data_IF_520746247468
#
_entry.id   IF_520746247468
#
_cell.length_a   1.000
_cell.length_b   1.000
_cell.length_c   1.000
_cell.angle_alpha   90.00
_cell.angle_beta   90.00
_cell.angle_gamma   90.00
#
_symmetry.space_group_name_H-M   'P 1'
#
loop_
_entity.id
_entity.type
_entity.pdbx_description
1 polymer ?
#
# COMPACT_ATOMS: atom_id res chain seq x y z
N UNK A 1 -65.07 29.30 -80.40
CA UNK A 1 -64.55 28.71 -79.80
C UNK A 1 -65.06 27.31 -79.05
N UNK A 2 -64.54 25.85 -79.15
CA UNK A 2 -65.53 24.80 -78.86
C UNK A 2 -65.17 24.16 -77.34
N UNK A 3 -65.97 23.86 -76.43
CA UNK A 3 -65.74 23.31 -75.01
C UNK A 3 -64.54 22.68 -74.71
N UNK A 4 -64.50 21.46 -75.74
CA UNK A 4 -63.45 20.15 -76.58
C UNK A 4 -62.17 21.38 -76.09
N UNK A 5 -62.24 22.17 -77.00
CA UNK A 5 -60.52 22.56 -77.05
C UNK A 5 -60.34 23.09 -75.70
N UNK A 6 -61.40 24.37 -75.22
CA UNK A 6 -60.68 24.99 -73.96
C UNK A 6 -60.29 23.50 -73.07
N UNK A 7 -61.06 22.65 -72.58
CA UNK A 7 -60.88 21.27 -71.79
C UNK A 7 -59.56 20.54 -72.27
N UNK A 8 -59.07 20.69 -73.29
CA UNK A 8 -57.71 19.83 -73.66
C UNK A 8 -56.38 21.03 -73.34
N UNK A 9 -57.12 22.63 -73.50
CA UNK A 9 -55.56 23.19 -72.88
C UNK A 9 -55.39 23.37 -71.55
N UNK A 10 -56.79 23.14 -70.52
CA UNK A 10 -56.61 22.93 -69.19
C UNK A 10 -55.93 21.49 -68.67
N UNK A 11 -56.01 20.37 -69.46
CA UNK A 11 -55.77 19.15 -68.99
C UNK A 11 -53.84 18.87 -69.27
N UNK A 12 -53.70 19.84 -70.91
CA UNK A 12 -52.47 20.01 -70.92
C UNK A 12 -51.22 21.16 -70.19
N UNK A 13 -52.37 21.97 -69.38
CA UNK A 13 -51.87 23.12 -68.88
C UNK A 13 -51.13 22.76 -67.16
N UNK A 14 -52.29 21.68 -66.59
CA UNK A 14 -52.18 20.80 -65.32
C UNK A 14 -51.56 19.67 -65.71
N UNK A 15 -51.05 18.73 -66.55
CA UNK A 15 -50.29 18.21 -66.82
C UNK A 15 -48.67 18.56 -66.95
N UNK A 16 -48.50 19.96 -67.66
CA UNK A 16 -47.26 20.46 -67.56
C UNK A 16 -46.88 21.17 -65.91
N UNK A 17 -48.04 21.37 -65.19
CA UNK A 17 -47.51 21.42 -63.49
C UNK A 17 -47.16 20.61 -62.77
N UNK A 18 -47.93 19.11 -62.94
CA UNK A 18 -47.75 18.69 -62.13
C UNK A 18 -46.16 17.67 -62.66
N UNK A 19 -45.93 17.76 -63.91
CA UNK A 19 -44.81 17.45 -64.40
C UNK A 19 -43.26 17.96 -63.84
N UNK A 20 -43.72 19.32 -63.74
CA UNK A 20 -42.79 20.23 -62.83
C UNK A 20 -42.73 20.55 -61.57
N UNK A 21 -43.51 20.23 -61.37
CA UNK A 21 -43.89 20.27 -59.53
C UNK A 21 -42.70 18.86 -58.81
N UNK A 22 -43.13 18.01 -60.00
CA UNK A 22 -42.91 16.23 -59.53
C UNK A 22 -41.09 16.08 -60.01
N UNK A 23 -40.44 16.85 -61.11
CA UNK A 23 -39.35 17.17 -60.95
C UNK A 23 -38.87 17.82 -59.52
N UNK A 24 -39.12 18.92 -59.47
CA UNK A 24 -38.73 20.14 -58.40
C UNK A 24 -38.42 19.43 -57.01
N UNK A 25 -39.60 18.12 -56.61
CA UNK A 25 -39.91 17.19 -55.53
C UNK A 25 -38.76 16.18 -55.90
N UNK A 26 -38.11 15.81 -56.99
CA UNK A 26 -36.75 14.69 -57.32
C UNK A 26 -35.37 15.34 -57.22
N UNK A 27 -35.65 16.74 -57.53
CA UNK A 27 -34.41 17.25 -57.34
C UNK A 27 -33.80 17.83 -55.75
N UNK A 28 -34.89 18.25 -55.36
CA UNK A 28 -34.82 18.37 -53.99
C UNK A 28 -34.40 16.64 -53.28
N UNK A 29 -35.01 15.98 -53.37
CA UNK A 29 -34.85 14.85 -52.99
C UNK A 29 -33.81 14.48 -53.09
N UNK A 30 -33.03 14.52 -53.84
CA UNK A 30 -31.44 14.12 -54.53
C UNK A 30 -30.61 15.14 -53.58
N UNK A 31 -31.01 16.46 -54.00
CA UNK A 31 -29.62 17.36 -53.01
C UNK A 31 -30.00 16.98 -51.42
N UNK A 32 -31.41 16.49 -50.62
CA UNK A 32 -31.64 16.09 -49.43
C UNK A 32 -30.43 15.13 -49.55
N UNK A 33 -30.82 14.10 -49.90
CA UNK A 33 -29.57 12.79 -50.26
C UNK A 33 -28.31 13.29 -50.20
N UNK A 34 -27.71 14.02 -51.06
CA UNK A 34 -25.99 14.15 -51.01
C UNK A 34 -25.69 14.68 -49.55
N UNK A 35 -26.62 15.97 -49.28
CA UNK A 35 -26.13 16.12 -47.71
C UNK A 35 -26.18 15.01 -46.95
N UNK A 36 -27.46 14.87 -46.49
CA UNK A 36 -27.05 13.42 -45.65
C UNK A 36 -25.98 12.42 -46.21
N UNK A 37 -25.72 12.05 -47.00
CA UNK A 37 -24.42 11.14 -47.39
C UNK A 37 -23.05 11.89 -47.12
N UNK A 38 -23.74 13.28 -47.04
CA UNK A 38 -21.96 14.58 -46.49
C UNK A 38 -21.87 14.69 -45.05
N UNK A 39 -23.35 14.52 -44.67
CA UNK A 39 -23.27 14.48 -42.91
C UNK A 39 -22.52 13.33 -42.23
N UNK A 40 -23.32 11.82 -43.26
CA UNK A 40 -22.79 10.49 -42.28
C UNK A 40 -21.55 10.59 -42.29
N UNK A 41 -20.74 10.87 -43.87
CA UNK A 41 -18.88 10.87 -44.00
C UNK A 41 -18.58 11.69 -42.66
N UNK A 42 -18.95 12.50 -42.73
CA UNK A 42 -18.48 13.87 -41.55
C UNK A 42 -18.49 13.24 -40.40
N UNK A 43 -19.49 12.94 -39.91
CA UNK A 43 -19.89 12.11 -38.87
C UNK A 43 -19.16 10.90 -38.28
N UNK A 44 -18.56 9.87 -39.55
CA UNK A 44 -17.87 9.15 -39.76
C UNK A 44 -16.52 9.23 -39.50
N UNK A 45 -16.22 10.22 -39.83
CA UNK A 45 -14.31 11.50 -39.77
C UNK A 45 -14.21 11.37 -38.75
N UNK A 46 -15.23 12.41 -37.74
CA UNK A 46 -15.17 12.63 -36.37
C UNK A 46 -15.22 11.34 -35.25
N UNK A 47 -16.10 10.69 -35.95
CA UNK A 47 -15.67 9.60 -34.41
C UNK A 47 -14.72 8.71 -34.75
N UNK A 48 -14.10 8.49 -35.91
CA UNK A 48 -12.60 8.30 -35.87
C UNK A 48 -11.61 8.69 -35.65
N UNK A 49 -11.19 10.13 -35.53
CA UNK A 49 -10.76 10.74 -35.71
C UNK A 49 -10.63 10.94 -33.89
N UNK A 50 -11.69 11.08 -32.87
CA UNK A 50 -11.83 10.88 -31.88
C UNK A 50 -11.28 9.27 -31.24
N UNK A 51 -12.12 8.28 -32.05
CA UNK A 51 -11.91 6.97 -31.59
C UNK A 51 -9.93 6.62 -31.72
N UNK A 52 -9.30 7.50 -32.35
CA UNK A 52 -7.97 7.27 -32.98
C UNK A 52 -6.94 8.21 -31.99
N UNK A 53 -7.72 9.22 -31.45
CA UNK A 53 -7.37 10.67 -30.12
C UNK A 53 -6.93 9.50 -28.85
N UNK A 54 -8.33 8.94 -28.36
CA UNK A 54 -8.63 8.20 -27.45
C UNK A 54 -7.44 7.02 -27.47
N UNK A 55 -7.66 6.00 -28.47
CA UNK A 55 -6.48 5.22 -28.96
C UNK A 55 -5.10 5.44 -28.19
N UNK A 56 -4.22 6.82 -29.06
CA UNK A 56 -3.26 7.00 -28.48
C UNK A 56 -3.09 7.36 -27.07
N UNK A 57 -4.27 7.74 -26.42
CA UNK A 57 -4.12 8.28 -25.22
C UNK A 57 -4.09 7.46 -24.19
N UNK A 58 -4.95 5.97 -24.86
CA UNK A 58 -5.41 4.71 -23.79
C UNK A 58 -3.50 4.47 -23.94
N UNK A 59 -2.92 3.85 -25.10
CA UNK A 59 -1.89 3.60 -25.17
C UNK A 59 -0.97 4.21 -23.96
N UNK A 60 -0.77 5.15 -24.41
CA UNK A 60 0.44 6.09 -23.58
C UNK A 60 0.18 5.67 -22.14
N UNK A 61 -1.12 6.09 -21.52
CA UNK A 61 -1.36 5.53 -20.12
C UNK A 61 -1.00 4.17 -19.86
N UNK A 62 -1.84 3.42 -20.34
CA UNK A 62 -1.18 1.88 -20.16
C UNK A 62 0.67 1.89 -20.26
N UNK A 63 1.37 2.05 -21.11
CA UNK A 63 2.91 2.14 -21.13
C UNK A 63 3.45 2.63 -19.83
N UNK A 64 2.61 3.72 -19.65
CA UNK A 64 3.10 4.38 -18.31
C UNK A 64 2.46 3.85 -16.71
N UNK A 65 1.48 3.18 -16.98
CA UNK A 65 0.67 2.28 -16.12
C UNK A 65 1.87 1.00 -15.47
N UNK A 66 2.58 0.26 -16.92
CA UNK A 66 3.35 -0.72 -16.55
C UNK A 66 4.56 -0.38 -16.39
N UNK A 67 5.59 0.86 -16.73
CA UNK A 67 6.54 1.45 -16.19
C UNK A 67 6.31 1.39 -15.10
N UNK A 68 5.44 2.10 -14.28
CA UNK A 68 5.50 2.38 -12.83
C UNK A 68 4.77 1.40 -11.85
N UNK A 69 4.58 0.17 -12.51
CA UNK A 69 3.96 -0.82 -11.92
C UNK A 69 5.46 -2.05 -11.84
N UNK A 70 6.11 -2.03 -13.09
CA UNK A 70 7.07 -2.52 -13.21
C UNK A 70 8.62 -1.79 -11.33
N UNK A 71 8.41 -0.50 -12.09
CA UNK A 71 9.38 0.26 -10.65
C UNK A 71 9.20 -0.19 -9.32
N UNK A 72 7.64 -0.42 -9.39
CA UNK A 72 7.13 -0.77 -7.49
C UNK A 72 7.44 -2.16 -7.66
N UNK A 73 6.93 -2.70 -8.55
CA UNK A 73 7.75 -4.43 -8.27
C UNK A 73 8.89 -4.65 -8.14
N UNK A 74 10.24 -3.88 -8.94
CA UNK A 74 11.38 -3.32 -8.21
C UNK A 74 11.68 -3.19 -7.09
N UNK A 75 11.33 -1.99 -6.35
CA UNK A 75 11.82 -1.07 -5.21
C UNK A 75 10.99 -2.36 -4.23
N UNK A 76 10.03 -2.92 -3.92
CA UNK A 76 9.61 -3.83 -3.37
C UNK A 76 10.22 -4.84 -3.27
N UNK A 77 11.28 -5.66 -3.99
CA UNK A 77 12.08 -6.58 -4.18
C UNK A 77 13.27 -5.75 -3.22
N UNK A 78 13.98 -4.88 -3.84
CA UNK A 78 14.67 -4.23 -3.19
C UNK A 78 14.58 -4.21 -1.76
N UNK A 79 13.78 -3.39 -1.24
CA UNK A 79 13.04 -3.55 0.12
C UNK A 79 12.88 -4.61 1.11
N UNK A 80 12.72 -5.83 0.21
CA UNK A 80 12.84 -6.90 1.08
C UNK A 80 13.78 -7.46 0.67
N UNK A 81 14.93 -7.52 0.21
CA UNK A 81 16.47 -8.13 -0.01
C UNK A 81 17.29 -6.86 1.03
N UNK A 82 16.60 -5.96 1.16
CA UNK A 82 17.87 -5.05 2.21
C UNK A 82 16.82 -5.43 3.42
N UNK A 83 15.71 -5.77 3.95
CA UNK A 83 15.41 -6.25 5.21
C UNK A 83 15.52 -7.61 5.58
N UNK A 84 16.01 -8.72 4.64
CA UNK A 84 16.84 -9.77 4.71
C UNK A 84 18.20 -9.04 5.03
N UNK A 85 18.69 -8.86 4.38
CA UNK A 85 19.92 -8.81 4.73
C UNK A 85 20.05 -7.86 6.47
N UNK A 86 19.74 -6.79 6.54
CA UNK A 86 19.68 -6.73 8.10
C UNK A 86 18.69 -7.61 8.86
N UNK A 87 18.11 -8.02 8.99
CA UNK A 87 17.90 -9.53 9.61
C UNK A 87 18.99 -10.17 9.63
N UNK A 88 19.95 -10.83 8.09
CA UNK A 88 20.84 -11.61 8.43
C UNK A 88 21.75 -11.35 9.40
N UNK A 89 22.38 -9.79 9.29
CA UNK A 89 23.18 -8.96 9.99
C UNK A 89 22.91 -8.77 11.62
N UNK A 90 21.95 -9.05 11.82
CA UNK A 90 21.66 -8.88 13.44
C UNK A 90 21.60 -10.03 14.11
N UNK A 91 21.11 -10.93 13.18
CA UNK A 91 21.42 -12.61 13.69
C UNK A 91 23.00 -13.04 14.09
N UNK A 92 23.70 -12.74 12.79
CA UNK A 92 25.10 -12.65 12.76
C UNK A 92 25.88 -11.88 14.22
N UNK A 93 25.28 -10.58 14.11
CA UNK A 93 25.98 -10.11 15.66
C UNK A 93 25.45 -10.57 17.02
N UNK A 94 24.06 -10.99 16.94
CA UNK A 94 23.85 -11.57 18.17
C UNK A 94 24.45 -12.99 18.30
N UNK A 95 24.93 -13.55 17.11
CA UNK A 95 25.14 -15.23 17.89
C UNK A 95 26.42 -14.58 18.09
N UNK A 96 27.05 -14.00 17.57
CA UNK A 96 29.02 -13.29 18.08
C UNK A 96 28.67 -12.84 19.64
N UNK A 97 27.76 -12.05 20.09
CA UNK A 97 27.48 -11.63 21.34
C UNK A 97 27.54 -12.67 22.29
N UNK A 98 26.66 -13.67 21.90
CA UNK A 98 26.06 -14.90 22.72
C UNK A 98 27.68 -15.57 22.89
N UNK A 99 28.21 -15.97 21.53
CA UNK A 99 29.63 -16.27 21.50
C UNK A 99 30.74 -15.84 22.50
N UNK A 100 30.84 -14.37 22.56
CA UNK A 100 31.37 -13.63 23.23
C UNK A 100 31.68 -13.65 24.22
N UNK A 101 30.09 -13.43 25.24
CA UNK A 101 29.51 -13.40 26.52
C UNK A 101 29.95 -14.81 27.20
N UNK A 102 29.31 -16.41 26.57
CA UNK A 102 30.39 -17.39 26.54
C UNK A 102 31.33 -17.73 27.45
N UNK A 103 32.32 -17.18 26.03
CA UNK A 103 33.56 -16.95 25.90
C UNK A 103 34.46 -16.09 27.04
N UNK A 104 33.62 -15.21 27.34
CA UNK A 104 33.77 -14.02 28.45
C UNK A 104 33.48 -14.73 29.98
N UNK A 105 32.62 -15.34 30.14
CA UNK A 105 32.10 -16.02 31.25
C UNK A 105 33.18 -17.13 31.40
N UNK A 106 33.27 -17.84 30.36
CA UNK A 106 34.75 -19.36 30.50
C UNK A 106 35.73 -18.65 30.88
N UNK A 107 36.18 -17.06 30.08
CA UNK A 107 37.80 -17.06 30.49
C UNK A 107 37.62 -16.30 31.64
N UNK A 108 36.47 -15.69 32.39
CA UNK A 108 36.51 -15.32 33.73
C UNK A 108 36.34 -16.56 34.90
N UNK A 109 35.72 -17.15 34.79
CA UNK A 109 35.41 -18.90 35.34
C UNK A 109 36.63 -19.43 35.60
N UNK A 110 37.15 -19.58 34.29
CA UNK A 110 38.90 -20.36 34.66
C UNK A 110 39.34 -19.35 35.41
N UNK A 111 39.77 -18.29 35.05
CA UNK A 111 40.70 -17.08 36.15
C UNK A 111 40.24 -17.53 37.68
N UNK A 112 39.10 -17.68 38.08
CA UNK A 112 38.23 -17.67 39.29
C UNK A 112 38.86 -19.31 39.82
N UNK A 113 38.50 -20.10 39.36
CA UNK A 113 39.46 -21.55 39.44
C UNK A 113 40.82 -21.35 39.30
N UNK A 114 41.44 -21.03 39.09
CA UNK A 114 42.58 -20.72 38.98
C UNK A 114 43.41 -19.67 40.45
N UNK A 115 42.42 -18.95 40.63
CA UNK A 115 42.59 -18.17 41.87
C UNK A 115 41.81 -18.03 43.10
N UNK A 116 41.18 -19.49 43.02
CA UNK A 116 40.88 -20.23 44.27
C UNK A 116 41.73 -19.95 44.82
N UNK A 117 41.04 -19.05 46.51
CA UNK A 117 42.29 -19.16 47.67
C UNK A 117 42.53 -20.57 48.31
N UNK A 118 43.20 -20.99 48.82
CA UNK A 118 43.88 -22.00 49.50
C UNK A 118 43.21 -22.57 50.57
N UNK A 119 42.80 -21.61 51.38
CA UNK A 119 41.20 -22.25 52.37
C UNK A 119 39.83 -23.04 51.79
N UNK A 120 40.08 -22.96 50.74
CA UNK A 120 38.43 -23.25 50.06
C UNK A 120 39.23 -25.08 48.81
N UNK A 121 40.20 -25.54 48.91
CA UNK A 121 41.29 -26.12 48.38
C UNK A 121 40.84 -27.93 49.16
N UNK A 122 40.50 -27.52 50.53
CA UNK A 122 40.16 -28.55 51.61
C UNK A 122 38.75 -29.06 51.68
N UNK A 123 37.98 -28.69 50.42
CA UNK A 123 36.60 -28.88 50.06
C UNK A 123 36.57 -29.83 48.62
N UNK A 124 37.49 -30.33 48.80
CA UNK A 124 37.77 -31.41 47.69
C UNK A 124 38.11 -32.57 47.74
N UNK A 125 37.71 -32.68 48.78
CA UNK A 125 38.54 -33.97 49.64
C UNK A 125 36.91 -34.45 50.52
N UNK A 126 36.01 -33.28 50.62
CA UNK A 126 34.56 -33.70 50.57
C UNK A 126 33.73 -34.82 49.94
N UNK A 127 33.84 -35.66 50.10
CA UNK A 127 32.76 -36.79 49.04
C UNK A 127 31.60 -36.49 49.53
N UNK A 128 30.11 -36.13 49.18
CA UNK A 128 29.65 -35.70 49.42
C UNK A 128 28.34 -37.22 49.98
N UNK A 129 28.75 -37.55 51.15
CA UNK A 129 27.52 -39.04 52.13
C UNK A 129 26.13 -38.26 51.86
N UNK A 130 25.94 -38.21 50.20
CA UNK A 130 23.96 -37.90 50.09
C UNK A 130 23.59 -39.61 50.31
N UNK A 131 22.36 -39.40 50.94
CA UNK A 131 21.52 -40.40 51.25
C UNK A 131 20.47 -40.19 49.61
N UNK A 132 20.71 -41.70 49.02
CA UNK A 132 20.14 -41.50 47.89
C UNK A 132 18.55 -41.36 47.53
N UNK A 133 18.15 -40.10 47.05
CA UNK A 133 17.26 -39.44 46.83
C UNK A 133 16.72 -39.24 45.17
N UNK A 134 15.75 -40.75 44.71
CA UNK A 134 15.40 -40.55 43.55
C UNK A 134 15.75 -39.32 42.79
N UNK A 135 16.32 -39.39 41.51
CA UNK A 135 15.90 -38.53 40.15
C UNK A 135 14.30 -38.49 40.10
N UNK A 136 13.54 -37.53 40.05
CA UNK A 136 12.08 -37.31 39.56
C UNK A 136 12.17 -36.33 38.34
N UNK A 137 12.45 -36.43 37.11
CA UNK A 137 12.33 -35.74 35.85
C UNK A 137 11.60 -34.33 35.64
N UNK A 138 11.45 -33.33 36.14
CA UNK A 138 11.31 -32.00 35.92
C UNK A 138 12.05 -31.26 34.92
N UNK A 139 11.88 -31.18 33.89
CA UNK A 139 12.15 -30.38 32.62
C UNK A 139 11.89 -29.30 32.81
N UNK A 140 12.86 -28.12 32.93
CA UNK A 140 12.12 -26.70 33.63
C UNK A 140 11.72 -26.37 32.35
N UNK A 141 10.18 -25.92 32.00
CA UNK A 141 9.85 -25.47 31.58
C UNK A 141 9.75 -23.74 31.95
N UNK A 142 10.61 -23.18 31.25
CA UNK A 142 10.22 -21.61 31.72
C UNK A 142 8.84 -21.38 31.17
N UNK A 143 8.12 -20.46 32.02
CA UNK A 143 6.59 -20.64 31.13
C UNK A 143 6.51 -19.16 29.66
N UNK A 144 5.58 -19.33 29.22
CA UNK A 144 5.63 -18.53 28.18
C UNK A 144 5.58 -16.70 28.89
N UNK A 145 6.42 -15.92 28.30
CA UNK A 145 6.16 -14.50 28.60
C UNK A 145 4.89 -14.56 27.79
N UNK A 146 3.72 -14.20 28.56
CA UNK A 146 2.55 -13.46 27.96
C UNK A 146 2.96 -11.67 27.77
N UNK A 147 3.00 -11.24 26.68
CA UNK A 147 3.51 -9.78 26.36
C UNK A 147 2.47 -9.19 26.16
N UNK A 148 2.02 -8.70 27.49
CA UNK A 148 0.55 -7.72 27.75
C UNK A 148 1.23 -6.32 27.55
N UNK A 149 0.84 -5.88 26.36
CA UNK A 149 0.84 -4.35 25.72
C UNK A 149 0.28 -3.20 26.34
N UNK A 150 0.98 -3.06 27.96
CA UNK A 150 0.20 -1.80 28.70
C UNK A 150 1.10 -1.16 28.59
N UNK A 151 2.05 -0.03 27.56
CA UNK A 151 3.06 0.31 28.24
C UNK A 151 2.50 1.62 28.74
N UNK A 152 3.41 2.13 29.69
CA UNK A 152 2.83 3.33 30.93
C UNK A 152 3.42 4.55 29.75
N UNK A 153 3.20 4.88 29.99
CA UNK A 153 3.50 6.48 29.88
C UNK A 153 4.79 6.78 29.57
N UNK A 154 5.82 7.50 28.97
CA UNK A 154 7.10 7.61 28.75
C UNK A 154 7.23 8.95 29.67
N UNK A 155 6.57 9.41 29.98
CA UNK A 155 6.83 11.01 30.47
C UNK A 155 6.82 11.08 31.98
N UNK A 156 4.89 10.39 32.53
CA UNK A 156 4.96 10.07 34.33
C UNK A 156 5.35 8.67 34.33
N UNK A 157 5.25 8.09 33.77
CA UNK A 157 5.87 6.53 34.21
C UNK A 157 4.44 5.68 34.81
N UNK A 158 3.59 6.14 35.13
CA UNK A 158 2.43 6.33 36.49
C UNK A 158 1.19 5.92 35.57
N UNK A 159 0.92 6.59 34.56
CA UNK A 159 -0.43 5.87 33.54
C UNK A 159 -0.20 5.31 32.60
N UNK A 160 -1.25 4.67 31.82
CA UNK A 160 -1.48 3.91 30.60
C UNK A 160 -1.29 4.53 29.51
N UNK A 161 -0.99 4.25 28.34
CA UNK A 161 -0.62 5.09 27.17
C UNK A 161 -1.86 5.09 26.39
N UNK A 162 -2.45 6.37 26.18
CA UNK A 162 -3.91 6.64 25.33
C UNK A 162 -4.16 7.59 24.66
N UNK A 163 -2.80 8.32 24.24
CA UNK A 163 -3.07 8.94 23.25
C UNK A 163 -1.78 8.85 21.86
N UNK A 164 -2.47 9.07 21.04
CA UNK A 164 -1.61 8.65 19.16
C UNK A 164 -1.24 9.91 18.99
N UNK A 165 -0.10 10.21 18.86
CA UNK A 165 0.02 11.51 17.52
C UNK A 165 0.37 10.96 16.23
N UNK A 166 -0.61 11.96 15.53
CA UNK A 166 -0.79 11.94 14.08
C UNK A 166 0.40 12.54 13.34
N UNK A 167 0.50 11.87 12.31
CA UNK A 167 1.70 12.39 11.11
C UNK A 167 2.78 11.22 11.76
N UNK A 168 3.02 10.61 13.33
CA UNK A 168 4.04 10.15 13.74
C UNK A 168 3.62 8.53 14.16
N UNK A 169 2.41 8.46 14.53
CA UNK A 169 2.00 7.34 15.01
C UNK A 169 1.68 6.45 15.84
N UNK A 170 2.53 7.40 17.03
CA UNK A 170 3.41 6.47 18.39
C UNK A 170 2.33 6.63 18.67
N UNK A 171 2.48 6.02 19.99
CA UNK A 171 1.29 6.04 21.39
C UNK A 171 2.19 5.87 22.06
N UNK A 172 2.74 6.75 23.29
CA UNK A 172 3.95 6.73 24.05
C UNK A 172 3.01 7.57 25.27
N UNK A 173 2.05 8.07 25.42
CA UNK A 173 2.08 9.39 26.46
C UNK A 173 0.01 9.06 27.08
N UNK A 174 0.15 9.45 27.99
CA UNK A 174 -1.14 9.13 28.75
C UNK A 174 -1.46 10.94 28.24
N UNK A 175 -3.16 11.01 28.15
CA UNK A 175 -4.04 12.43 28.27
C UNK A 175 -3.23 13.38 28.74
N UNK A 176 -2.82 13.57 29.89
CA UNK A 176 -2.46 14.75 30.34
C UNK A 176 -0.71 15.20 29.94
N UNK A 177 0.06 14.04 29.98
CA UNK A 177 0.88 14.11 29.24
C UNK A 177 1.34 14.79 27.70
N UNK A 178 -0.13 14.30 27.06
CA UNK A 178 0.16 14.31 25.50
C UNK A 178 -0.33 16.03 25.39
N UNK A 179 -0.93 16.95 26.11
CA UNK A 179 -1.49 17.68 25.51
C UNK A 179 -0.45 18.92 26.27
N UNK A 180 0.83 18.70 26.79
CA UNK A 180 1.77 19.41 27.55
C UNK A 180 2.79 19.13 26.30
N UNK A 181 2.83 18.54 25.40
CA UNK A 181 3.77 18.42 24.09
C UNK A 181 4.10 18.64 22.61
N UNK A 182 4.65 19.50 22.31
CA UNK A 182 4.69 19.91 21.09
C UNK A 182 5.58 19.35 20.09
N UNK A 183 6.33 18.12 20.34
CA UNK A 183 6.68 17.06 19.69
C UNK A 183 7.06 15.51 19.83
N UNK A 184 6.94 14.87 19.64
CA UNK A 184 6.39 13.01 20.40
C UNK A 184 7.89 12.91 20.73
N UNK A 185 7.64 12.31 22.11
CA UNK A 185 9.25 12.14 22.46
C UNK A 185 10.11 11.10 22.45
N UNK A 186 9.05 10.05 21.06
CA UNK A 186 9.68 8.87 20.33
C UNK A 186 10.51 9.31 19.45
N UNK A 187 9.82 10.26 18.45
CA UNK A 187 10.67 10.64 17.03
C UNK A 187 10.83 11.82 16.91
N UNK A 188 10.64 12.57 18.02
CA UNK A 188 11.16 13.80 17.72
C UNK A 188 9.93 14.82 16.79
N UNK A 189 9.13 14.24 15.98
CA UNK A 189 7.92 14.69 14.88
C UNK A 189 7.09 15.91 15.72
N UNK A 190 6.60 17.07 14.95
CA UNK A 190 6.16 18.12 15.62
C UNK A 190 4.65 17.39 15.72
N UNK A 191 3.68 17.85 16.30
CA UNK A 191 2.47 16.93 17.10
C UNK A 191 1.46 18.11 16.45
N UNK A 192 0.89 18.01 15.59
CA UNK A 192 0.36 18.62 14.93
C UNK A 192 -1.27 18.85 15.41
N UNK A 193 -1.87 17.05 15.37
CA UNK A 193 -3.28 16.22 15.94
C UNK A 193 -2.58 15.16 16.86
N UNK A 194 -3.92 15.41 17.61
CA UNK A 194 -3.79 13.38 18.51
C UNK A 194 -4.74 13.26 18.80
N UNK A 195 -4.98 11.45 18.66
CA UNK A 195 -6.22 10.55 18.60
C UNK A 195 -6.53 10.42 20.34
N UNK A 196 -7.34 10.02 21.22
CA UNK A 196 -7.32 9.22 22.19
C UNK A 196 -7.81 8.05 21.73
N UNK A 197 -7.16 7.12 22.20
CA UNK A 197 -7.70 5.92 22.78
C UNK A 197 -8.38 5.14 23.86
N UNK A 198 -9.58 4.52 23.60
CA UNK A 198 -10.41 4.23 24.58
C UNK A 198 -9.96 2.70 24.62
N UNK A 199 -9.70 2.42 25.26
CA UNK A 199 -9.97 1.00 25.29
C UNK A 199 -11.46 0.24 25.97
#
# INVERSE_FOLDING_TARGET
>A
MSLLQEESWQYQAFSSFLSKRDRRTAELTEDIQKVITKLNQLTAWELDRKNRQLDITNNLLLDNRLHLAELLSQLIEQQQMRRKDLKHLLEEMEIQRQNQASDYWLVQFQRLIDNIPDSIQCAKDYRPSAPYCALDDAAASAPPVEIFMETNCVICLDSSCQVIFLLCGHLCCCVECGKKLNQCPMCRTTITKQIQVHS
#
